data_IF_046030851312
#
_entry.id   IF_046030851312
#
_cell.length_a   1.000
_cell.length_b   1.000
_cell.length_c   1.000
_cell.angle_alpha   90.00
_cell.angle_beta   90.00
_cell.angle_gamma   90.00
#
_symmetry.space_group_name_H-M   'P 1'
#
loop_
_entity.id
_entity.type
_entity.pdbx_description
1 polymer ?
#
# COMPACT_ATOMS: atom_id res chain seq x y z
N UNK A 1 -12.05 6.20 -22.87
CA UNK A 1 -12.98 5.22 -22.20
C UNK A 1 -13.00 3.30 -22.70
N UNK A 2 -12.72 3.14 -23.35
CA UNK A 2 -12.42 1.78 -24.16
C UNK A 2 -11.55 1.49 -23.70
N UNK A 3 -10.35 1.89 -23.06
CA UNK A 3 -9.45 0.65 -22.51
C UNK A 3 -9.97 0.66 -20.83
N UNK A 4 -10.00 1.65 -20.22
CA UNK A 4 -11.29 1.47 -19.01
C UNK A 4 -12.02 -0.28 -18.99
N UNK A 5 -13.13 0.06 -19.96
CA UNK A 5 -14.14 -1.36 -20.04
C UNK A 5 -13.37 -2.23 -20.11
N UNK A 6 -12.07 -2.30 -20.98
CA UNK A 6 -11.51 -3.74 -21.33
C UNK A 6 -10.68 -4.44 -20.43
N UNK A 7 -9.94 -3.37 -19.52
CA UNK A 7 -9.21 -3.93 -18.58
C UNK A 7 -10.22 -4.02 -17.14
N UNK A 8 -11.54 -3.57 -17.34
CA UNK A 8 -12.41 -3.95 -16.14
C UNK A 8 -12.76 -5.63 -16.63
N UNK A 9 -13.09 -5.91 -17.88
CA UNK A 9 -13.54 -7.40 -18.23
C UNK A 9 -12.69 -8.16 -18.19
N UNK A 10 -11.72 -7.89 -18.46
CA UNK A 10 -10.44 -8.91 -17.94
C UNK A 10 -10.10 -9.51 -16.59
N UNK A 11 -10.42 -8.22 -16.00
CA UNK A 11 -10.22 -8.69 -14.38
C UNK A 11 -11.79 -9.32 -13.79
N UNK A 12 -12.75 -9.04 -14.40
CA UNK A 12 -13.85 -9.96 -13.85
C UNK A 12 -14.30 -11.03 -14.34
N UNK A 13 -14.20 -11.43 -15.83
CA UNK A 13 -14.21 -11.98 -16.47
C UNK A 13 -14.02 -13.79 -15.89
N UNK A 14 -12.72 -13.60 -15.32
CA UNK A 14 -12.14 -15.12 -14.92
C UNK A 14 -12.55 -15.14 -13.48
N UNK A 15 -13.58 -14.11 -13.05
CA UNK A 15 -13.70 -14.56 -11.75
C UNK A 15 -15.30 -14.38 -11.65
N UNK A 16 -15.97 -14.78 -12.74
CA UNK A 16 -17.54 -14.95 -13.09
C UNK A 16 -17.96 -16.35 -12.63
N UNK A 17 -17.26 -17.15 -12.83
CA UNK A 17 -17.34 -19.09 -12.22
C UNK A 17 -17.51 -18.60 -10.48
N UNK A 18 -16.68 -17.65 -9.59
CA UNK A 18 -16.77 -17.67 -8.13
C UNK A 18 -17.97 -17.26 -7.87
N UNK A 19 -18.23 -15.74 -8.76
CA UNK A 19 -19.62 -15.08 -8.49
C UNK A 19 -20.81 -15.17 -8.38
N UNK A 20 -20.62 -16.17 -9.81
CA UNK A 20 -22.03 -17.22 -9.59
C UNK A 20 -22.10 -18.39 -8.83
N UNK A 21 -20.81 -19.01 -8.03
CA UNK A 21 -20.95 -19.80 -7.14
C UNK A 21 -21.00 -19.18 -5.82
N UNK A 22 -20.69 -18.33 -5.20
CA UNK A 22 -21.02 -17.38 -4.35
C UNK A 22 -22.43 -17.23 -4.10
N UNK A 23 -22.93 -16.61 -5.61
CA UNK A 23 -24.45 -16.05 -5.24
C UNK A 23 -25.37 -17.53 -4.81
N UNK A 24 -25.16 -18.84 -5.76
CA UNK A 24 -25.75 -19.53 -5.37
C UNK A 24 -26.13 -20.64 -4.15
N UNK A 25 -24.59 -20.12 -3.83
CA UNK A 25 -24.49 -20.83 -2.34
C UNK A 25 -25.04 -20.35 -1.25
N UNK A 26 -25.05 -19.03 -1.32
CA UNK A 26 -25.44 -17.93 -0.21
C UNK A 26 -26.63 -18.04 -0.38
N UNK A 27 -27.80 -17.60 -1.43
CA UNK A 27 -29.29 -17.58 -1.67
C UNK A 27 -29.86 -19.40 -1.75
N UNK A 28 -29.11 -21.02 -1.78
CA UNK A 28 -29.74 -21.72 -2.03
C UNK A 28 -29.08 -22.64 0.06
N UNK A 29 -27.91 -22.33 0.28
CA UNK A 29 -27.44 -22.58 1.71
C UNK A 29 -27.45 -21.95 2.62
N UNK A 30 -27.90 -20.77 2.63
CA UNK A 30 -27.58 -19.58 3.49
C UNK A 30 -26.15 -18.75 3.38
N UNK A 31 -26.07 -17.62 4.18
CA UNK A 31 -24.50 -17.35 4.57
C UNK A 31 -23.87 -17.92 5.00
N UNK A 32 -22.44 -18.04 5.01
CA UNK A 32 -21.15 -18.36 5.96
C UNK A 32 -21.55 -17.90 7.40
N UNK A 33 -22.01 -17.22 7.83
CA UNK A 33 -22.25 -16.61 8.80
C UNK A 33 -23.83 -16.05 8.70
N UNK A 34 -24.49 -15.74 9.89
CA UNK A 34 -26.17 -15.70 9.84
C UNK A 34 -26.11 -13.79 9.65
N UNK A 35 -24.79 -13.20 10.17
CA UNK A 35 -24.73 -11.45 10.02
C UNK A 35 -24.18 -11.27 8.64
N UNK A 36 -23.47 -12.16 7.73
CA UNK A 36 -23.04 -11.89 6.26
C UNK A 36 -24.52 -11.26 5.55
N UNK A 37 -24.18 -10.34 4.95
CA UNK A 37 -24.97 -9.76 4.01
C UNK A 37 -24.14 -10.32 2.21
N UNK A 38 -24.89 -10.77 1.33
CA UNK A 38 -24.76 -11.36 -0.29
C UNK A 38 -23.51 -9.92 -0.45
N UNK A 39 -23.53 -9.00 -0.34
CA UNK A 39 -22.45 -7.84 -0.41
C UNK A 39 -21.44 -8.84 -0.05
N UNK A 40 -21.14 -8.46 1.31
CA UNK A 40 -20.31 -9.28 2.26
C UNK A 40 -19.84 -10.26 1.87
N UNK A 41 -20.75 -11.18 1.71
CA UNK A 41 -19.70 -12.39 0.85
C UNK A 41 -19.29 -12.68 -0.26
N UNK A 42 -20.05 -11.59 -1.26
CA UNK A 42 -19.13 -11.91 -2.98
C UNK A 42 -17.40 -10.94 -2.48
N UNK A 43 -17.69 -9.66 -1.85
CA UNK A 43 -16.70 -9.42 -1.14
C UNK A 43 -15.46 -9.77 -1.11
N UNK A 44 -15.82 -11.08 0.14
CA UNK A 44 -14.80 -11.84 1.01
C UNK A 44 -14.58 -12.86 -0.11
N UNK A 45 -15.36 -13.59 -0.89
CA UNK A 45 -15.21 -14.76 -1.67
C UNK A 45 -14.04 -13.82 -3.03
N UNK A 46 -14.20 -12.52 -3.24
CA UNK A 46 -13.55 -11.85 -4.04
C UNK A 46 -11.77 -11.56 -3.59
N UNK A 47 -12.01 -10.88 -2.25
CA UNK A 47 -10.89 -11.31 -1.37
C UNK A 47 -9.79 -12.31 -1.45
N UNK A 48 -10.56 -13.21 -1.01
CA UNK A 48 -9.86 -14.94 -0.95
C UNK A 48 -8.97 -15.50 -2.30
N UNK A 49 -9.91 -14.87 -3.38
CA UNK A 49 -9.55 -15.89 -4.72
C UNK A 49 -8.08 -14.23 -5.03
N UNK A 50 -8.31 -13.02 -4.39
CA UNK A 50 -6.85 -12.25 -4.82
C UNK A 50 -6.28 -12.41 -3.77
N UNK A 51 -5.95 -12.87 -2.82
CA UNK A 51 -5.01 -13.13 -1.24
C UNK A 51 -4.55 -14.88 -1.96
N UNK A 52 -4.86 -15.57 -2.42
CA UNK A 52 -4.75 -16.65 -3.12
C UNK A 52 -3.76 -16.77 -3.58
N UNK A 53 -4.33 -16.18 -4.85
CA UNK A 53 -3.19 -15.25 -6.68
C UNK A 53 -1.87 -14.89 -5.59
N UNK A 54 -1.68 -14.46 -4.88
CA UNK A 54 -0.86 -13.36 -4.60
C UNK A 54 0.34 -14.85 -4.23
N UNK A 55 -0.42 -15.99 -3.63
CA UNK A 55 0.64 -17.17 -3.46
C UNK A 55 1.29 -17.95 -4.91
N UNK A 56 0.71 -17.23 -5.83
CA UNK A 56 1.18 -17.88 -7.24
C UNK A 56 2.30 -17.11 -8.06
N UNK A 57 2.23 -15.92 -7.67
CA UNK A 57 2.93 -15.07 -8.40
C UNK A 57 4.28 -14.15 -7.15
N UNK A 58 5.14 -14.27 -7.90
CA UNK A 58 6.57 -13.10 -7.53
C UNK A 58 5.57 -12.07 -7.14
N UNK A 59 6.21 -11.52 -5.51
CA UNK A 59 5.91 -9.98 -5.53
C UNK A 59 6.48 -9.10 -6.10
N UNK A 60 7.40 -8.91 -6.58
CA UNK A 60 7.73 -7.82 -8.14
C UNK A 60 6.63 -8.01 -8.85
N UNK A 61 5.76 -8.96 -9.40
CA UNK A 61 5.25 -9.09 -10.13
C UNK A 61 3.70 -7.83 -9.75
N UNK A 62 3.87 -8.60 -8.15
CA UNK A 62 2.35 -8.08 -7.76
C UNK A 62 2.62 -6.38 -7.67
N UNK A 63 3.84 -6.06 -6.98
CA UNK A 63 4.41 -4.62 -7.29
C UNK A 63 4.13 -3.70 -8.74
N UNK A 64 4.28 -4.28 -9.83
CA UNK A 64 3.89 -3.67 -10.95
C UNK A 64 2.63 -3.73 -10.73
N UNK A 65 1.82 -4.71 -11.13
CA UNK A 65 0.02 -5.28 -10.29
C UNK A 65 -0.31 -3.82 -9.61
N UNK A 66 0.58 -3.45 -8.85
CA UNK A 66 -0.26 -2.51 -7.97
C UNK A 66 0.30 -0.92 -8.54
N UNK A 67 1.15 -0.93 -8.85
CA UNK A 67 1.96 0.35 -9.36
C UNK A 67 0.55 0.88 -10.71
N UNK A 68 0.58 -0.08 -11.02
CA UNK A 68 -0.80 0.26 -12.64
C UNK A 68 -2.31 0.71 -11.76
N UNK A 69 -2.65 0.42 -10.79
CA UNK A 69 -4.06 0.60 -10.17
C UNK A 69 -3.46 1.76 -8.91
N UNK A 70 -2.45 2.21 -8.99
CA UNK A 70 -2.41 3.47 -7.74
C UNK A 70 -2.47 4.91 -8.46
N UNK A 71 -4.26 5.07 -8.45
CA UNK A 71 -4.36 6.43 -9.04
C UNK A 71 -4.73 7.58 -7.91
N UNK A 72 -4.36 8.69 -8.12
CA UNK A 72 -3.91 10.01 -7.44
C UNK A 72 -4.85 10.23 -6.80
N UNK A 73 -5.28 9.88 -5.46
CA UNK A 73 -5.83 10.70 -4.51
C UNK A 73 -5.62 12.13 -4.71
N UNK A 74 -6.75 12.70 -4.42
CA UNK A 74 -6.59 14.27 -4.49
C UNK A 74 -6.24 14.87 -3.36
N UNK A 75 -5.34 15.68 -3.38
CA UNK A 75 -5.28 16.23 -2.16
C UNK A 75 -6.53 16.81 -1.54
N UNK A 76 -6.64 16.98 -0.44
CA UNK A 76 -7.56 17.60 0.37
C UNK A 76 -7.55 19.17 0.17
N UNK A 77 -8.65 19.30 0.30
CA UNK A 77 -9.19 20.87 -0.32
C UNK A 77 -8.10 22.05 1.27
N UNK A 78 -7.98 21.44 2.73
CA UNK A 78 -7.67 21.63 3.39
C UNK A 78 -6.25 21.63 3.89
N UNK A 79 -5.78 20.58 3.02
CA UNK A 79 -3.62 20.21 3.07
C UNK A 79 -3.57 20.69 2.44
N UNK A 80 -2.15 20.72 2.31
CA UNK A 80 -0.93 21.44 1.31
C UNK A 80 -0.15 20.03 1.94
N UNK A 81 0.13 19.52 0.29
CA UNK A 81 1.18 17.84 0.16
C UNK A 81 1.97 18.82 -0.45
N UNK A 82 3.27 18.40 -0.29
CA UNK A 82 4.82 18.72 -0.85
C UNK A 82 5.65 17.67 -0.95
N UNK A 83 5.48 17.03 -2.23
CA UNK A 83 6.44 16.02 -2.80
C UNK A 83 7.57 16.43 -2.16
N UNK A 84 8.51 15.31 -1.76
CA UNK A 84 10.00 15.28 -0.92
C UNK A 84 10.81 14.29 -2.01
N UNK A 85 11.89 14.36 -1.75
CA UNK A 85 13.07 13.08 -1.55
C UNK A 85 13.96 12.96 -0.82
N UNK A 86 13.61 11.93 -0.14
CA UNK A 86 14.66 11.22 0.80
C UNK A 86 16.27 10.75 -0.02
N UNK A 87 17.21 11.80 0.41
CA UNK A 87 18.65 11.61 -0.15
C UNK A 87 18.70 10.10 0.16
N UNK A 88 19.59 9.82 -1.14
CA UNK A 88 20.31 8.52 -0.59
C UNK A 88 21.47 7.84 0.32
N UNK A 89 22.10 8.87 0.56
CA UNK A 89 22.83 9.09 2.04
C UNK A 89 21.95 8.34 3.38
N UNK A 90 20.28 8.26 3.80
CA UNK A 90 19.96 7.76 4.85
C UNK A 90 19.81 6.09 4.33
N UNK A 91 19.92 5.84 2.91
CA UNK A 91 19.69 4.23 2.60
C UNK A 91 21.11 3.47 2.53
N UNK A 92 22.30 4.26 1.97
CA UNK A 92 23.50 3.84 2.76
C UNK A 92 24.07 3.47 4.12
N UNK A 93 23.28 4.57 4.88
CA UNK A 93 23.83 4.31 6.63
C UNK A 93 22.50 3.38 7.13
N UNK A 94 21.23 3.20 5.97
CA UNK A 94 20.57 1.86 6.87
C UNK A 94 21.57 0.84 6.34
N UNK A 95 21.72 0.74 5.24
CA UNK A 95 22.33 -0.61 5.01
C UNK A 95 23.61 -0.98 5.83
N UNK A 96 24.82 -0.16 5.99
CA UNK A 96 25.64 -0.27 7.01
C UNK A 96 24.92 -0.48 8.65
N UNK A 97 23.73 0.10 9.22
CA UNK A 97 23.40 -0.66 10.41
C UNK A 97 22.44 -2.05 10.03
N UNK A 98 22.04 -2.58 8.92
CA UNK A 98 21.46 -3.58 8.71
C UNK A 98 22.54 -4.38 8.54
N UNK A 99 23.91 -4.23 7.90
CA UNK A 99 25.19 -5.19 7.92
C UNK A 99 25.94 -5.25 9.64
N UNK A 100 25.35 -4.48 10.46
CA UNK A 100 26.22 -4.73 11.29
C UNK A 100 25.14 -5.75 12.59
N UNK A 101 23.75 -5.50 12.36
CA UNK A 101 22.65 -5.98 13.08
C UNK A 101 22.73 -7.57 12.68
N UNK A 102 22.94 -8.07 11.07
CA UNK A 102 22.62 -9.00 10.59
C UNK A 102 24.58 -10.17 10.67
N UNK A 103 25.47 -9.48 10.90
CA UNK A 103 26.54 -9.71 11.16
C UNK A 103 26.77 -9.89 13.06
N UNK A 104 25.99 -9.32 13.74
CA UNK A 104 25.75 -9.29 15.04
C UNK A 104 25.11 -10.72 15.45
N UNK A 105 24.34 -11.19 14.26
CA UNK A 105 23.07 -12.43 14.72
C UNK A 105 23.53 -13.62 13.83
N UNK A 106 25.07 -13.50 13.76
CA UNK A 106 25.92 -14.35 13.10
C UNK A 106 24.71 -14.97 11.45
N UNK A 107 24.00 -14.19 10.41
CA UNK A 107 23.14 -14.46 9.67
C UNK A 107 24.32 -14.09 8.45
N UNK A 108 24.26 -15.33 7.74
CA UNK A 108 25.19 -14.90 6.28
C UNK A 108 24.35 -14.27 5.58
N UNK A 109 24.68 -12.87 5.21
CA UNK A 109 23.54 -11.98 4.17
C UNK A 109 23.65 -12.70 2.69
N UNK A 110 24.48 -13.62 2.12
CA UNK A 110 24.35 -14.86 1.10
C UNK A 110 23.48 -15.59 0.85
N UNK A 111 22.63 -15.35 1.91
CA UNK A 111 21.59 -16.42 2.38
C UNK A 111 20.25 -15.86 1.89
N UNK A 112 20.07 -14.35 2.23
CA UNK A 112 18.79 -13.84 2.12
C UNK A 112 18.53 -13.54 0.92
N UNK A 113 17.44 -13.61 0.60
CA UNK A 113 17.00 -13.43 -0.76
C UNK A 113 16.77 -12.06 -1.47
N UNK A 114 17.36 -10.96 -1.01
CA UNK A 114 17.81 -9.53 -1.01
C UNK A 114 19.18 -9.46 -0.97
N UNK A 115 20.04 -8.46 -2.43
CA UNK A 115 20.91 -8.15 -1.76
C UNK A 115 20.74 -6.43 -1.89
N UNK A 116 20.60 -5.92 -0.83
CA UNK A 116 20.23 -4.72 -0.83
C UNK A 116 21.58 -3.42 -1.16
N UNK A 117 23.07 -4.63 -1.12
CA UNK A 117 24.46 -3.66 -1.36
C UNK A 117 24.25 -3.33 -3.10
N UNK A 118 23.84 -4.19 -3.54
CA UNK A 118 23.76 -4.50 -5.37
C UNK A 118 22.41 -4.00 -5.66
N UNK A 119 21.35 -3.46 -4.99
CA UNK A 119 19.87 -3.38 -5.70
C UNK A 119 19.93 -2.28 -6.56
N UNK A 120 19.60 -2.62 -8.10
CA UNK A 120 19.27 -1.74 -8.96
C UNK A 120 17.93 -0.84 -8.66
N UNK A 121 16.99 -0.96 -7.79
CA UNK A 121 16.30 0.65 -7.65
C UNK A 121 16.58 0.85 -6.46
N UNK A 122 18.39 1.20 -5.77
CA UNK A 122 18.88 2.10 -5.30
C UNK A 122 18.89 3.03 -6.14
N UNK A 123 19.33 2.71 -7.67
CA UNK A 123 19.35 4.17 -8.47
C UNK A 123 18.20 5.44 -8.43
N UNK A 124 17.20 4.71 -7.95
CA UNK A 124 15.89 5.32 -8.39
C UNK A 124 15.63 6.72 -6.72
N UNK A 125 15.46 7.72 -6.83
CA UNK A 125 15.02 8.40 -5.86
C UNK A 125 13.66 7.90 -4.73
N UNK A 126 14.23 7.55 -3.67
CA UNK A 126 12.96 7.11 -2.81
C UNK A 126 11.68 8.64 -2.09
N UNK A 127 11.32 8.31 -2.80
CA UNK A 127 9.95 8.97 -3.14
C UNK A 127 9.17 9.23 -1.55
N UNK A 128 8.98 10.98 -0.86
CA UNK A 128 7.94 11.00 0.11
C UNK A 128 7.12 12.47 -0.23
N UNK A 129 6.06 12.44 1.03
CA UNK A 129 4.96 13.48 0.60
C UNK A 129 5.33 14.09 2.07
N UNK A 130 5.65 15.25 2.18
CA UNK A 130 4.88 16.13 3.30
C UNK A 130 3.44 16.61 3.41
N UNK A 131 2.75 15.89 4.02
CA UNK A 131 1.00 16.52 4.41
C UNK A 131 1.19 17.55 5.59
N UNK A 132 0.46 18.61 5.41
CA UNK A 132 0.24 19.63 6.83
C UNK A 132 -1.15 20.13 6.31
N UNK A 133 -1.99 20.68 7.89
CA UNK A 133 -2.98 21.34 7.20
C UNK A 133 -2.81 22.94 7.16
N UNK A 134 -3.74 23.65 6.46
CA UNK A 134 -3.79 24.81 5.86
C UNK A 134 -3.80 25.68 7.10
N UNK A 135 -4.92 25.46 7.61
CA UNK A 135 -5.56 26.02 8.85
C UNK A 135 -5.22 25.27 10.29
N UNK A 136 -3.99 26.30 10.86
CA UNK A 136 -3.31 25.49 12.46
C UNK A 136 -4.20 25.92 13.06
N UNK A 137 -4.60 24.74 14.01
CA UNK A 137 -5.78 25.07 15.44
C UNK A 137 -5.00 25.39 16.72
N UNK A 138 -5.93 25.11 17.62
CA UNK A 138 -4.77 25.15 18.69
C UNK A 138 -3.94 24.11 19.27
N UNK A 139 -4.41 23.26 18.84
CA UNK A 139 -3.23 21.62 18.70
C UNK A 139 -2.18 21.43 18.19
N UNK A 140 -2.33 22.53 17.45
CA UNK A 140 -0.86 22.86 16.23
C UNK A 140 0.34 23.17 16.77
N UNK A 141 1.14 22.30 16.67
CA UNK A 141 2.78 22.31 17.59
C UNK A 141 3.61 22.70 16.43
N UNK A 142 4.44 24.03 16.00
CA UNK A 142 5.55 24.18 15.21
C UNK A 142 6.37 23.14 15.68
N UNK A 143 7.44 21.88 14.19
CA UNK A 143 8.21 21.23 14.57
C UNK A 143 7.71 20.30 15.19
N UNK A 144 6.26 19.66 15.47
CA UNK A 144 6.04 18.88 15.47
C UNK A 144 5.51 17.66 14.42
N UNK A 145 6.19 16.39 14.05
CA UNK A 145 6.37 15.60 12.93
C UNK A 145 5.65 14.24 13.11
N UNK A 146 4.95 13.21 12.03
CA UNK A 146 4.48 11.76 12.20
C UNK A 146 5.48 11.64 10.73
N UNK A 147 6.25 10.63 11.40
CA UNK A 147 6.60 9.91 10.13
C UNK A 147 5.53 8.46 9.81
N UNK A 148 4.93 8.63 8.99
CA UNK A 148 3.70 7.89 8.32
C UNK A 148 4.59 6.39 7.22
N UNK A 149 4.35 5.11 8.08
CA UNK A 149 4.53 4.34 7.06
C UNK A 149 3.40 3.30 6.22
N UNK A 150 2.83 3.61 5.25
CA UNK A 150 2.38 3.05 4.52
C UNK A 150 1.71 1.14 4.76
N UNK A 151 0.78 1.24 5.07
CA UNK A 151 0.53 -0.33 5.05
C UNK A 151 0.68 -1.06 3.39
N UNK A 152 0.02 -2.05 3.30
CA UNK A 152 0.02 -3.00 1.72
C UNK A 152 0.98 -4.16 1.91
N UNK A 153 1.77 -4.52 2.85
CA UNK A 153 1.95 -5.56 2.64
C UNK A 153 3.46 -5.69 1.95
N UNK A 154 4.13 -4.73 1.54
CA UNK A 154 5.23 -4.01 1.03
C UNK A 154 5.37 -4.23 -0.62
N UNK A 155 4.16 -4.37 -1.37
CA UNK A 155 3.49 -4.33 -2.47
C UNK A 155 2.30 -3.85 -3.52
N UNK A 156 1.50 -3.24 -2.12
CA UNK A 156 0.39 -2.65 -2.51
C UNK A 156 0.59 -0.97 -1.96
N UNK A 157 -0.13 -0.12 -2.71
CA UNK A 157 0.00 1.13 -2.13
C UNK A 157 1.03 2.35 -2.49
N UNK A 158 0.18 3.38 -2.28
CA UNK A 158 1.76 4.08 -2.18
C UNK A 158 1.49 5.19 -1.73
N UNK A 159 2.39 6.31 -1.26
CA UNK A 159 1.62 7.71 -0.89
C UNK A 159 0.88 8.30 -1.81
N UNK A 160 0.34 7.79 -2.86
CA UNK A 160 -0.52 8.68 -3.49
C UNK A 160 -1.98 8.15 -3.10
N UNK A 161 -1.90 7.02 -2.65
CA UNK A 161 -3.24 6.33 -2.10
C UNK A 161 -3.68 6.73 -0.86
N UNK A 162 -2.71 6.99 0.03
CA UNK A 162 -2.67 7.23 1.47
C UNK A 162 -2.97 8.93 2.18
N UNK A 163 -3.20 9.79 1.14
CA UNK A 163 -3.25 11.34 0.98
C UNK A 163 -4.47 10.98 2.16
N UNK A 164 -5.50 10.72 2.13
CA UNK A 164 -6.67 11.14 2.87
C UNK A 164 -6.36 10.44 3.80
N UNK A 165 -5.28 9.39 4.69
CA UNK A 165 -4.80 9.16 6.25
C UNK A 165 -4.24 9.91 6.21
N UNK A 166 -2.95 10.32 5.95
CA UNK A 166 -1.54 11.75 5.77
C UNK A 166 -2.53 13.07 6.21
N UNK A 167 -3.75 13.51 5.51
CA UNK A 167 -4.95 14.03 6.29
C UNK A 167 -5.20 14.23 7.17
N UNK A 168 -5.77 13.49 7.66
CA UNK A 168 -6.22 13.21 8.89
C UNK A 168 -5.48 13.43 10.07
N UNK A 169 -4.02 12.41 9.66
CA UNK A 169 -3.25 12.51 10.76
C UNK A 169 -2.47 13.84 11.53
N UNK A 170 -2.44 14.92 10.07
CA UNK A 170 -2.10 15.88 10.09
C UNK A 170 -2.75 17.05 10.98
N UNK A 171 -3.88 16.71 10.36
CA UNK A 171 -5.25 17.65 11.35
C UNK A 171 -5.45 17.08 12.72
N UNK A 172 -5.48 16.08 13.29
CA UNK A 172 -5.63 15.55 14.60
C UNK A 172 -4.34 15.57 14.97
N UNK A 173 -3.06 15.41 15.33
CA UNK A 173 -2.29 15.12 15.68
C UNK A 173 -1.66 17.07 15.81
N UNK A 174 -2.28 17.93 14.97
CA UNK A 174 -1.59 19.40 14.68
C UNK A 174 0.28 19.33 14.59
N UNK A 175 0.52 18.33 13.35
CA UNK A 175 1.93 18.30 13.13
C UNK A 175 1.53 18.04 11.74
N UNK A 176 2.55 18.01 10.95
CA UNK A 176 3.39 17.80 9.94
C UNK A 176 3.81 16.31 9.29
N UNK A 177 2.92 15.65 8.59
CA UNK A 177 2.82 14.08 8.37
C UNK A 177 4.20 14.12 7.22
N UNK A 178 4.85 13.09 7.12
CA UNK A 178 6.08 12.59 6.51
C UNK A 178 5.51 11.66 5.40
#
# INVERSE_FOLDING_TARGET
MASKIVNIARLLVPKVPLLVSTTVVHYAYGPAKPSWSFRFSVTMALMRAFVAHLNEVPVSQSQIMSKMTDEKTPVNEGAIATEAVVSKHYRQKAAEIMERLLSLQGIDTAKLGWDWKNDPAAAEPLLGEWTEAKVKGDNYNEGRTVLYLHGGGYFLASIRTHRWATWHMARSAGAKVF
#
